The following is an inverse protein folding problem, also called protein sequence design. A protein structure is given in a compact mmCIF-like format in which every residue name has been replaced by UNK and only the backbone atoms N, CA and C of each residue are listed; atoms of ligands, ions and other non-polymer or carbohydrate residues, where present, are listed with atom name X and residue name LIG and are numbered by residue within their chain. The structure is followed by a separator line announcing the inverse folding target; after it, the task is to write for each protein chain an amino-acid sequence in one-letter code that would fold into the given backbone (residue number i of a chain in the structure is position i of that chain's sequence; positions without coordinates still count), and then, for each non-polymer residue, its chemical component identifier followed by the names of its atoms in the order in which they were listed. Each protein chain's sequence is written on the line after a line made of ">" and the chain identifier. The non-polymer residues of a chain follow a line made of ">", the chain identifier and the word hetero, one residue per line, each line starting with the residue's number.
data_IF_312176008309
#
_entry.id   IF_312176008309
#
_cell.length_a   1.000
_cell.length_b   1.000
_cell.length_c   1.000
_cell.angle_alpha   90.00
_cell.angle_beta   90.00
_cell.angle_gamma   90.00
#
_symmetry.space_group_name_H-M   'P 1'
#
loop_
_entity.id
_entity.type
_entity.pdbx_description
1 polymer ?
#
# COMPACT_ATOMS: atom_id res chain seq x y z
N UNK A 1 -10.02 59.82 23.41
CA UNK A 1 -8.81 59.43 22.51
C UNK A 1 -9.97 57.86 21.94
N UNK A 2 -11.09 57.41 21.61
CA UNK A 2 -11.07 55.43 21.46
C UNK A 2 -12.51 55.67 20.13
N UNK A 3 -12.53 56.23 18.94
CA UNK A 3 -13.54 56.43 18.13
C UNK A 3 -13.13 56.24 16.21
N UNK A 4 -11.41 56.33 16.28
CA UNK A 4 -10.97 56.08 14.81
C UNK A 4 -10.14 54.58 14.39
N UNK A 5 -10.27 53.90 15.54
CA UNK A 5 -9.43 52.72 14.88
C UNK A 5 -10.57 51.44 14.39
N UNK A 6 -11.53 51.58 14.16
CA UNK A 6 -13.00 50.46 14.26
C UNK A 6 -12.74 50.78 12.62
N UNK A 7 -12.65 51.55 11.80
CA UNK A 7 -13.09 51.91 10.23
C UNK A 7 -11.65 50.80 9.94
N UNK A 8 -11.16 50.52 9.92
CA UNK A 8 -9.55 49.92 9.56
C UNK A 8 -9.66 48.27 9.44
N UNK A 9 -10.35 48.22 10.32
CA UNK A 9 -10.05 45.85 10.38
C UNK A 9 -10.96 45.04 9.51
N UNK A 10 -11.98 46.56 9.09
CA UNK A 10 -13.68 45.55 8.46
C UNK A 10 -12.66 45.57 6.90
N UNK A 11 -11.68 45.92 6.43
CA UNK A 11 -11.29 46.24 4.65
C UNK A 11 -10.78 45.08 4.81
N UNK A 12 -9.91 44.23 5.11
CA UNK A 12 -8.96 43.21 5.55
C UNK A 12 -9.41 41.93 5.32
N UNK A 13 -10.83 42.01 5.72
CA UNK A 13 -11.46 40.90 5.63
C UNK A 13 -12.59 40.34 4.91
N UNK A 14 -12.13 40.71 3.03
CA UNK A 14 -12.82 40.36 2.11
C UNK A 14 -11.85 40.23 1.09
N UNK A 15 -10.78 40.26 0.74
CA UNK A 15 -9.58 39.90 -0.10
C UNK A 15 -9.40 37.82 0.06
N UNK A 16 -9.76 37.53 0.88
CA UNK A 16 -9.26 35.86 1.18
C UNK A 16 -10.52 35.12 0.16
N UNK A 17 -11.37 35.70 -0.53
CA UNK A 17 -11.86 34.43 -1.11
C UNK A 17 -11.05 34.04 -2.59
N UNK A 18 -10.58 33.18 -2.03
CA UNK A 18 -9.87 32.10 -2.92
C UNK A 18 -10.81 31.29 -3.58
N UNK A 19 -11.47 31.73 -5.34
CA UNK A 19 -11.71 30.56 -5.38
C UNK A 19 -10.56 29.82 -6.01
N UNK A 20 -10.62 28.63 -5.60
CA UNK A 20 -9.82 27.41 -6.12
C UNK A 20 -10.86 26.85 -7.01
N UNK A 21 -11.34 27.49 -8.09
CA UNK A 21 -11.69 26.74 -9.27
C UNK A 21 -10.63 25.80 -9.61
N UNK A 22 -10.92 24.08 -8.74
CA UNK A 22 -10.20 23.02 -8.93
C UNK A 22 -10.87 22.76 -10.82
N UNK A 23 -10.14 23.02 -11.68
CA UNK A 23 -10.83 22.42 -12.90
C UNK A 23 -10.39 21.05 -12.41
N UNK A 24 -11.45 20.43 -11.94
CA UNK A 24 -10.84 18.83 -11.66
C UNK A 24 -10.91 17.96 -13.08
N UNK A 25 -9.61 17.80 -13.26
CA UNK A 25 -9.14 17.25 -14.66
C UNK A 25 -9.47 15.82 -14.61
N UNK A 26 -10.66 15.27 -14.97
CA UNK A 26 -10.74 13.78 -15.15
C UNK A 26 -9.58 12.98 -15.46
N UNK A 27 -8.56 13.16 -15.86
CA UNK A 27 -7.35 12.57 -16.46
C UNK A 27 -6.36 12.51 -15.24
N UNK A 28 -6.43 13.01 -14.35
CA UNK A 28 -5.23 13.15 -13.44
C UNK A 28 -6.10 12.20 -12.32
N UNK A 29 -7.17 12.49 -11.92
CA UNK A 29 -8.16 10.94 -11.33
C UNK A 29 -7.61 9.71 -11.60
N UNK A 30 -7.66 9.65 -13.24
CA UNK A 30 -7.27 8.26 -13.61
C UNK A 30 -6.11 7.93 -13.15
N UNK A 31 -5.05 8.35 -13.66
CA UNK A 31 -3.92 7.96 -13.41
C UNK A 31 -3.19 7.90 -11.56
N UNK A 32 -3.88 8.68 -10.82
CA UNK A 32 -3.63 8.58 -9.76
C UNK A 32 -4.42 7.21 -9.40
N UNK A 33 -5.32 6.66 -9.50
CA UNK A 33 -6.33 5.24 -9.22
C UNK A 33 -5.56 4.56 -9.72
N UNK A 34 -5.02 4.51 -11.30
CA UNK A 34 -4.09 3.00 -11.75
C UNK A 34 -3.02 2.73 -10.95
N UNK A 35 -2.25 3.79 -10.74
CA UNK A 35 -1.32 4.15 -9.97
C UNK A 35 -1.48 2.94 -8.79
N UNK A 36 -2.74 3.58 -7.50
CA UNK A 36 -3.17 2.75 -6.73
C UNK A 36 -3.41 1.16 -6.26
N UNK A 37 -4.38 0.71 -7.83
CA UNK A 37 -4.35 0.23 -7.99
C UNK A 37 -3.60 -1.28 -8.39
N UNK A 38 -2.26 -0.62 -9.17
CA UNK A 38 -1.33 -1.15 -9.90
C UNK A 38 -0.48 -1.59 -8.20
N UNK A 39 -0.49 -0.59 -7.80
CA UNK A 39 0.56 -0.66 -6.52
C UNK A 39 -0.17 -2.07 -5.55
N UNK A 40 -1.56 -1.78 -5.09
CA UNK A 40 -2.14 -2.74 -4.55
C UNK A 40 -1.78 -4.11 -4.98
N UNK A 41 -2.22 -4.27 -6.49
CA UNK A 41 -2.15 -6.09 -6.86
C UNK A 41 -0.73 -6.35 -6.68
N UNK A 42 0.28 -5.15 -6.82
CA UNK A 42 1.82 -5.79 -6.63
C UNK A 42 2.21 -6.08 -5.29
N UNK A 43 1.69 -5.70 -4.51
CA UNK A 43 1.80 -5.90 -2.64
C UNK A 43 0.98 -7.08 -2.67
N UNK A 44 -0.19 -7.02 -2.81
CA UNK A 44 -1.10 -8.26 -2.88
C UNK A 44 -0.24 -9.74 -3.28
N UNK A 45 0.30 -9.64 -4.43
CA UNK A 45 0.68 -10.67 -4.87
C UNK A 45 2.20 -10.97 -4.01
N UNK A 46 3.00 -9.93 -3.45
CA UNK A 46 3.70 -10.13 -2.32
C UNK A 46 3.44 -10.71 -0.95
N UNK A 47 2.35 -10.44 -0.92
CA UNK A 47 1.31 -11.18 0.70
C UNK A 47 1.03 -12.84 -0.19
N UNK A 48 0.22 -12.48 -1.11
CA UNK A 48 0.03 -13.75 -1.44
C UNK A 48 1.46 -14.98 -1.40
N UNK A 49 2.24 -14.83 -1.93
CA UNK A 49 3.65 -15.40 -2.12
C UNK A 49 3.97 -15.42 -1.03
N UNK A 50 4.25 -14.81 0.11
CA UNK A 50 4.46 -15.09 1.63
C UNK A 50 3.96 -16.12 2.52
N UNK A 51 2.27 -15.99 2.46
CA UNK A 51 1.64 -17.31 2.74
C UNK A 51 2.17 -18.68 2.28
N UNK A 52 1.91 -18.76 0.43
CA UNK A 52 2.48 -19.53 0.09
C UNK A 52 3.09 -20.21 0.89
N UNK A 53 4.43 -19.35 0.81
CA UNK A 53 5.94 -19.84 1.01
C UNK A 53 5.94 -20.49 2.70
N UNK A 54 4.94 -19.67 3.05
CA UNK A 54 5.17 -20.66 4.44
C UNK A 54 3.80 -21.89 4.86
N UNK A 55 3.03 -22.39 3.60
CA UNK A 55 2.48 -22.87 3.93
C UNK A 55 1.10 -23.11 4.20
N UNK A 56 0.93 -21.46 4.18
CA UNK A 56 -0.78 -20.98 4.35
C UNK A 56 -1.53 -21.66 3.50
N UNK A 57 -2.91 -22.19 3.35
CA UNK A 57 -3.74 -22.66 2.52
C UNK A 57 -4.52 -21.63 2.21
N UNK A 58 -4.26 -21.89 0.64
CA UNK A 58 -5.70 -20.72 0.44
C UNK A 58 -6.37 -21.45 -0.78
N UNK A 59 -7.67 -21.68 -0.25
CA UNK A 59 -8.76 -22.12 -1.11
C UNK A 59 -9.09 -21.42 -1.85
N UNK A 60 -9.80 -21.89 -2.98
CA UNK A 60 -10.21 -21.42 -4.76
C UNK A 60 -10.33 -19.40 -4.60
N UNK A 61 -9.04 -19.05 -4.43
CA UNK A 61 -9.11 -17.68 -4.19
C UNK A 61 -8.88 -17.12 -5.65
N UNK A 62 -9.15 -15.84 -6.17
CA UNK A 62 -9.44 -15.36 -7.43
C UNK A 62 -8.46 -14.27 -7.45
N UNK A 63 -7.57 -13.53 -6.84
CA UNK A 63 -6.69 -12.95 -6.38
C UNK A 63 -5.91 -12.82 -7.59
N UNK A 64 -5.20 -13.88 -7.78
CA UNK A 64 -4.36 -14.16 -8.93
C UNK A 64 -5.40 -13.00 -10.15
N UNK A 65 -6.27 -13.47 -10.72
CA UNK A 65 -7.17 -13.40 -11.68
C UNK A 65 -7.79 -11.36 -11.27
N UNK A 66 -7.65 -11.37 -10.53
CA UNK A 66 -8.07 -9.87 -9.76
C UNK A 66 -6.47 -8.91 -10.20
N UNK A 67 -5.43 -9.61 -10.03
CA UNK A 67 -4.20 -8.82 -9.95
C UNK A 67 -3.53 -9.01 -11.50
N UNK A 68 -4.45 -9.35 -12.29
CA UNK A 68 -3.64 -9.79 -13.85
C UNK A 68 -2.88 -8.97 -13.93
N UNK A 69 -3.38 -7.76 -14.16
CA UNK A 69 -2.62 -6.65 -14.57
C UNK A 69 -0.88 -6.78 -14.38
N UNK A 70 -0.59 -6.85 -13.29
CA UNK A 70 0.31 -7.30 -12.48
C UNK A 70 1.15 -8.29 -13.02
N UNK A 71 0.21 -9.83 -12.58
CA UNK A 71 0.47 -11.15 -13.01
C UNK A 71 1.15 -11.33 -14.79
N UNK A 72 0.49 -10.56 -15.12
CA UNK A 72 0.73 -10.44 -16.67
C UNK A 72 2.35 -10.23 -17.39
N UNK A 73 3.08 -9.42 -16.31
CA UNK A 73 4.49 -8.83 -16.53
C UNK A 73 5.30 -10.10 -15.64
N UNK A 74 5.69 -11.15 -16.48
CA UNK A 74 6.56 -12.08 -15.99
C UNK A 74 8.02 -11.19 -15.12
N UNK A 75 8.37 -10.47 -15.56
CA UNK A 75 9.24 -9.88 -14.99
C UNK A 75 8.56 -9.42 -13.39
N UNK A 76 7.81 -8.86 -12.97
CA UNK A 76 7.19 -8.37 -12.20
C UNK A 76 6.35 -9.25 -10.86
N UNK A 77 5.87 -10.44 -12.13
CA UNK A 77 5.44 -12.09 -11.40
C UNK A 77 7.36 -12.33 -10.56
N UNK A 78 8.35 -12.46 -11.22
CA UNK A 78 9.31 -12.94 -10.84
C UNK A 78 9.61 -12.11 -9.65
N UNK A 79 9.58 -10.85 -9.02
CA UNK A 79 10.10 -9.76 -8.56
C UNK A 79 9.43 -9.91 -7.27
N UNK A 80 7.93 -10.34 -7.45
CA UNK A 80 7.35 -10.02 -6.48
C UNK A 80 6.89 -11.66 -5.53
N UNK A 81 7.22 -12.36 -6.55
CA UNK A 81 7.55 -14.17 -5.88
C UNK A 81 8.99 -14.06 -5.18
N UNK A 82 10.12 -13.22 -5.67
CA UNK A 82 10.96 -13.70 -4.96
C UNK A 82 11.05 -12.43 -3.77
N UNK A 83 10.82 -11.85 -3.60
CA UNK A 83 10.07 -10.46 -2.41
C UNK A 83 9.58 -11.33 -1.34
N UNK A 84 8.17 -11.84 -1.86
CA UNK A 84 7.48 -12.82 -0.74
C UNK A 84 8.00 -14.17 -0.26
N UNK A 85 8.94 -14.71 -1.23
CA UNK A 85 9.73 -15.99 -0.31
C UNK A 85 10.96 -15.38 0.16
N UNK A 86 11.59 -14.33 0.33
CA UNK A 86 12.61 -13.92 1.20
C UNK A 86 11.85 -13.36 2.55
N UNK A 87 10.86 -12.91 2.21
CA UNK A 87 9.84 -12.05 3.39
C UNK A 87 9.56 -13.07 4.42
N UNK A 88 8.83 -14.13 3.54
CA UNK A 88 8.49 -15.65 4.30
C UNK A 88 9.59 -16.02 5.38
N UNK A 89 10.84 -16.37 4.71
CA UNK A 89 12.15 -16.82 5.73
C UNK A 89 11.75 -15.84 6.85
N UNK A 90 12.09 -14.33 6.89
CA UNK A 90 12.13 -13.54 8.38
C UNK A 90 11.37 -13.91 8.83
N UNK A 91 9.81 -14.12 8.43
CA UNK A 91 8.69 -14.18 9.23
C UNK A 91 8.83 -15.37 10.45
N UNK A 92 9.20 -16.39 9.34
CA UNK A 92 9.09 -18.07 9.98
C UNK A 92 10.16 -17.93 11.29
N UNK A 93 11.56 -16.93 11.20
CA UNK A 93 12.25 -16.58 12.36
C UNK A 93 11.78 -16.67 13.73
N UNK A 94 10.60 -15.18 13.34
CA UNK A 94 10.19 -14.60 14.23
C UNK A 94 8.75 -14.66 15.11
N UNK A 95 8.28 -16.35 13.82
CA UNK A 95 6.45 -15.95 14.57
C UNK A 95 6.20 -16.67 15.84
N UNK A 96 7.43 -17.13 16.22
CA UNK A 96 7.16 -18.27 17.65
C UNK A 96 6.64 -17.52 19.13
N UNK A 97 5.25 -17.94 19.08
CA UNK A 97 4.63 -17.22 20.71
C UNK A 97 5.31 -17.78 21.67
N UNK A 98 5.72 -16.94 22.82
CA UNK A 98 6.32 -17.23 23.76
C UNK A 98 5.76 -18.32 24.70
N UNK A 99 6.40 -19.14 25.30
CA UNK A 99 6.66 -20.81 26.11
C UNK A 99 5.18 -20.24 27.39
N UNK A 100 4.54 -21.10 27.68
CA UNK A 100 3.63 -21.04 28.91
C UNK A 100 2.12 -20.64 28.27
N UNK A 101 1.95 -20.46 27.59
CA UNK A 101 0.80 -19.82 26.85
C UNK A 101 -0.28 -20.52 25.58
N UNK A 102 -1.20 -20.55 25.92
CA UNK A 102 -2.34 -21.31 24.71
C UNK A 102 -1.84 -21.49 23.77
N UNK A 103 -1.19 -20.45 23.00
CA UNK A 103 -0.71 -19.93 21.60
C UNK A 103 0.81 -20.69 21.44
N UNK A 104 1.33 -21.30 22.61
CA UNK A 104 2.77 -22.22 22.35
C UNK A 104 2.98 -22.97 21.74
N UNK A 105 4.01 -23.16 20.76
CA UNK A 105 3.94 -23.09 19.12
C UNK A 105 3.56 -23.28 17.87
N UNK A 106 2.82 -22.50 18.19
CA UNK A 106 2.36 -21.45 16.80
C UNK A 106 2.75 -20.72 16.28
N UNK A 107 2.87 -20.42 14.79
CA UNK A 107 3.02 -18.98 14.32
C UNK A 107 2.18 -18.30 13.89
N UNK A 108 2.34 -16.69 13.77
CA UNK A 108 1.58 -15.71 13.60
C UNK A 108 1.91 -15.42 12.24
N UNK A 109 1.78 -16.50 11.03
CA UNK A 109 2.01 -16.00 9.84
C UNK A 109 1.33 -15.20 9.25
N UNK A 110 0.17 -15.39 9.07
CA UNK A 110 -0.44 -14.46 8.27
C UNK A 110 -0.25 -13.10 8.81
N UNK A 111 0.18 -12.86 9.94
CA UNK A 111 -0.16 -11.51 10.50
C UNK A 111 1.16 -10.84 9.97
N UNK A 112 2.27 -11.55 10.32
CA UNK A 112 3.55 -11.41 9.38
C UNK A 112 3.76 -10.91 8.21
N UNK A 113 3.11 -11.63 7.55
CA UNK A 113 3.08 -11.37 5.89
C UNK A 113 2.04 -10.11 5.63
N UNK A 114 1.33 -9.86 6.56
CA UNK A 114 0.04 -8.29 6.69
C UNK A 114 0.83 -7.37 7.11
N UNK A 115 1.83 -7.38 7.97
CA UNK A 115 2.39 -6.61 8.47
C UNK A 115 3.31 -5.39 7.23
N UNK A 116 4.38 -6.73 6.64
CA UNK A 116 4.67 -6.35 5.68
C UNK A 116 3.73 -5.50 4.67
N UNK A 117 2.72 -6.40 3.99
CA UNK A 117 2.14 -5.72 3.12
C UNK A 117 1.28 -4.12 3.43
N UNK A 118 1.56 -4.19 4.68
CA UNK A 118 1.38 -3.00 5.31
C UNK A 118 2.71 -1.79 5.34
N UNK A 119 3.74 -2.39 4.94
CA UNK A 119 5.32 -1.70 5.26
C UNK A 119 5.45 -0.33 4.20
N UNK A 120 5.99 0.35 4.71
CA UNK A 120 6.43 1.74 3.74
C UNK A 120 7.97 1.44 2.83
N UNK A 121 8.94 -0.40 3.54
CA UNK A 121 9.18 -0.55 2.75
C UNK A 121 8.98 -1.33 1.53
N UNK A 122 8.01 -2.24 1.62
CA UNK A 122 7.18 -2.18 0.32
C UNK A 122 6.14 -1.46 -0.64
N UNK A 123 6.18 -0.30 0.26
CA UNK A 123 5.64 0.53 -0.59
C UNK A 123 6.14 1.24 -1.75
N UNK A 124 7.43 1.49 -0.91
CA UNK A 124 9.08 2.16 -1.55
C UNK A 124 9.15 1.14 -2.93
N UNK A 125 9.29 -0.15 -2.70
CA UNK A 125 9.36 -1.15 -3.60
C UNK A 125 8.31 -0.88 -4.89
N UNK A 126 7.10 -1.02 -4.22
CA UNK A 126 5.86 -0.92 -5.13
C UNK A 126 6.08 0.21 -6.22
N UNK A 127 6.23 1.24 -5.33
CA UNK A 127 6.15 2.86 -6.04
C UNK A 127 7.67 3.02 -7.46
N UNK A 128 8.58 2.07 -6.58
CA UNK A 128 9.46 2.32 -7.87
C UNK A 128 9.52 1.30 -8.98
N UNK A 129 8.88 0.05 -8.86
CA UNK A 129 8.49 -0.97 -9.76
C UNK A 129 7.39 -0.05 -10.41
N UNK A 130 6.61 0.50 -10.18
CA UNK A 130 5.56 1.12 -11.32
C UNK A 130 5.27 2.20 -11.74
N UNK A 131 6.82 3.22 -11.68
CA UNK A 131 7.38 3.93 -11.82
C UNK A 131 8.39 3.27 -13.46
N UNK A 132 9.01 2.12 -12.84
CA UNK A 132 9.69 1.37 -13.97
C UNK A 132 8.74 0.83 -14.93
N UNK A 133 7.29 0.22 -14.74
CA UNK A 133 6.43 -0.26 -15.60
C UNK A 133 5.74 1.16 -16.78
N UNK A 134 5.65 1.93 -15.93
CA UNK A 134 5.18 3.34 -17.14
C UNK A 134 6.13 3.80 -18.62
N UNK A 135 7.55 3.79 -17.73
CA UNK A 135 8.65 4.07 -18.57
C UNK A 135 8.43 3.38 -19.82
#
# INVERSE_FOLDING_TARGET
>A
MKKKYVLIILCFSFLLSCKTSSKFNRNEISTDKEKKEWIFAFKSQVFYECLKNNNVMIEKDASPSLNFQVLGDFNVLSKTTAIGKNYSKIINDRATWLKGGDLEGYKAITNGCLSFFESKELDSIANSEYLNFKN
#
